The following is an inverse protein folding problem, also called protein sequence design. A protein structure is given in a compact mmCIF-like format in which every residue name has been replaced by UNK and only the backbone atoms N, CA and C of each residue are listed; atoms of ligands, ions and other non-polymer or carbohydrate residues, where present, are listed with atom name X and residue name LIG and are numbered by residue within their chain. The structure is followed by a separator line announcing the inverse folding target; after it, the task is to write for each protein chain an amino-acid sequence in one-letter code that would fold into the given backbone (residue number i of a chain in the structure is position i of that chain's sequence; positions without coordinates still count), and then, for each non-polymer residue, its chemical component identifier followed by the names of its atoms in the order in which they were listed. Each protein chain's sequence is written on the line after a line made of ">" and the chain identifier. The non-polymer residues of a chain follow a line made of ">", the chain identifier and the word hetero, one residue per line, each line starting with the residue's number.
data_IF_337802497376
#
_entry.id   IF_337802497376
#
_cell.length_a   1.000
_cell.length_b   1.000
_cell.length_c   1.000
_cell.angle_alpha   90.00
_cell.angle_beta   90.00
_cell.angle_gamma   90.00
#
_symmetry.space_group_name_H-M   'P 1'
#
loop_
_entity.id
_entity.type
_entity.pdbx_description
1 polymer ?
#
# COMPACT_ATOMS: atom_id res chain seq x y z
N UNK A 1 40.98 14.86 -22.83
CA UNK A 1 39.67 14.92 -22.61
C UNK A 1 38.59 13.40 -22.23
N UNK A 2 38.43 13.61 -21.01
CA UNK A 2 37.45 12.44 -20.09
C UNK A 2 36.52 12.18 -20.70
N UNK A 3 36.13 11.34 -21.71
CA UNK A 3 34.91 10.58 -22.42
C UNK A 3 33.92 10.05 -21.50
N UNK A 4 33.99 10.21 -19.98
CA UNK A 4 32.97 10.13 -19.11
C UNK A 4 31.58 11.32 -19.55
N UNK A 5 32.03 12.09 -19.46
CA UNK A 5 31.20 13.34 -19.84
C UNK A 5 30.68 13.58 -21.49
N UNK A 6 31.11 12.53 -22.36
CA UNK A 6 30.11 12.40 -23.54
C UNK A 6 29.47 11.34 -23.48
N UNK A 7 29.15 11.06 -22.66
CA UNK A 7 28.17 9.50 -22.09
C UNK A 7 26.74 10.02 -21.42
N UNK A 8 25.89 10.08 -22.06
CA UNK A 8 24.09 10.06 -21.40
C UNK A 8 24.03 8.91 -20.20
N UNK A 9 24.44 8.93 -19.33
CA UNK A 9 24.36 8.01 -18.15
C UNK A 9 23.31 8.14 -17.37
N UNK A 10 22.30 7.20 -16.78
CA UNK A 10 20.77 7.35 -16.05
C UNK A 10 21.24 7.87 -15.09
N UNK A 11 20.77 8.83 -14.55
CA UNK A 11 21.08 9.67 -13.17
C UNK A 11 20.11 9.21 -12.06
N UNK A 12 19.49 9.22 -10.76
CA UNK A 12 18.84 9.01 -10.44
C UNK A 12 19.11 9.53 -8.84
N UNK A 13 17.96 10.02 -7.94
CA UNK A 13 17.77 10.56 -6.88
C UNK A 13 17.63 8.81 -5.84
N UNK A 14 17.01 7.89 -6.45
CA UNK A 14 16.05 6.89 -6.03
C UNK A 14 17.77 5.71 -5.58
N UNK A 15 17.04 5.47 -4.19
CA UNK A 15 18.40 4.76 -3.96
C UNK A 15 18.27 3.49 -4.26
N UNK A 16 19.00 2.74 -4.50
CA UNK A 16 19.67 1.50 -4.82
C UNK A 16 19.00 0.63 -3.86
N UNK A 17 19.33 0.98 -2.19
CA UNK A 17 19.26 0.01 -1.35
C UNK A 17 17.64 0.64 -0.37
N UNK A 18 16.83 -0.17 0.23
CA UNK A 18 15.36 -0.01 0.19
C UNK A 18 15.48 0.96 1.41
N UNK A 19 15.81 0.00 2.35
CA UNK A 19 16.21 0.38 3.76
C UNK A 19 14.36 0.73 4.29
N UNK A 20 14.14 -0.19 4.20
CA UNK A 20 12.51 -0.26 4.65
C UNK A 20 12.07 0.08 5.48
N UNK A 21 12.76 -0.52 6.66
CA UNK A 21 12.65 -0.60 8.16
C UNK A 21 12.16 1.14 8.66
N UNK A 22 13.29 1.96 7.77
CA UNK A 22 13.24 3.26 8.13
C UNK A 22 12.52 3.85 6.94
N UNK A 23 11.96 3.13 6.11
CA UNK A 23 11.42 4.12 5.25
C UNK A 23 9.72 4.00 4.60
N UNK A 24 9.18 2.62 5.22
CA UNK A 24 7.60 2.59 5.53
C UNK A 24 7.32 3.05 6.35
N UNK A 25 7.72 3.19 7.56
CA UNK A 25 6.84 4.00 8.56
C UNK A 25 6.81 5.50 8.09
N UNK A 26 7.88 6.07 7.64
CA UNK A 26 7.61 7.67 7.18
C UNK A 26 6.33 7.53 6.07
N UNK A 27 6.47 6.52 5.10
CA UNK A 27 4.80 6.27 3.91
C UNK A 27 4.02 6.03 4.63
N UNK A 28 3.84 5.75 5.28
CA UNK A 28 2.37 5.39 6.19
C UNK A 28 2.49 6.02 7.23
N UNK A 29 2.89 7.15 7.92
CA UNK A 29 2.84 8.28 7.97
C UNK A 29 1.62 9.51 7.32
N UNK A 30 3.05 9.96 6.50
CA UNK A 30 2.52 10.42 5.09
C UNK A 30 1.26 10.05 4.54
N UNK A 31 0.81 8.89 4.21
CA UNK A 31 -0.64 8.35 3.57
C UNK A 31 -1.68 8.66 4.68
N UNK A 32 -1.76 8.77 5.95
CA UNK A 32 -2.05 8.96 6.80
C UNK A 32 -2.47 10.36 7.24
N UNK A 33 -1.42 11.30 7.16
CA UNK A 33 -1.33 12.72 7.31
C UNK A 33 -2.15 13.41 5.98
N UNK A 34 -2.00 12.48 5.03
CA UNK A 34 -2.73 13.17 3.76
C UNK A 34 -4.23 12.29 3.19
N UNK A 35 -4.62 11.37 4.51
CA UNK A 35 -5.88 11.18 4.42
C UNK A 35 -6.03 9.82 3.10
N UNK A 36 -5.02 9.49 3.05
CA UNK A 36 -5.06 8.74 1.35
C UNK A 36 -6.34 8.06 1.23
N UNK A 37 -6.52 7.00 2.61
CA UNK A 37 -7.93 6.47 2.30
C UNK A 37 -8.96 6.89 2.39
N UNK A 38 -9.11 8.15 2.62
CA UNK A 38 -10.67 8.80 2.49
C UNK A 38 -10.61 9.36 1.32
N UNK A 39 -9.32 9.93 0.24
CA UNK A 39 -9.14 10.33 -1.04
C UNK A 39 -9.93 8.88 -1.91
N UNK A 40 -9.38 7.82 -1.32
CA UNK A 40 -9.56 6.42 -2.54
C UNK A 40 -11.02 6.60 -2.56
N UNK A 41 -11.87 6.12 -0.86
CA UNK A 41 -13.35 6.06 -1.00
C UNK A 41 -14.17 7.27 -2.09
N UNK A 42 -13.77 8.57 -1.59
CA UNK A 42 -14.00 9.27 -2.48
C UNK A 42 -14.55 9.38 -4.04
N UNK A 43 -13.01 9.13 -4.58
CA UNK A 43 -12.70 9.08 -6.08
C UNK A 43 -13.40 7.70 -6.61
N UNK A 44 -13.92 6.81 -5.78
CA UNK A 44 -14.87 5.57 -6.20
C UNK A 44 -16.12 5.65 -5.68
N UNK A 45 -16.85 6.75 -5.08
CA UNK A 45 -18.03 6.72 -4.25
C UNK A 45 -18.84 6.30 -5.43
N UNK A 46 -19.32 6.57 -6.42
CA UNK A 46 -20.32 5.69 -7.32
C UNK A 46 -19.88 4.76 -8.79
N UNK A 47 -18.92 3.90 -8.33
CA UNK A 47 -17.98 2.80 -9.00
C UNK A 47 -18.95 1.72 -8.42
N UNK A 48 -18.93 0.54 -8.89
CA UNK A 48 -19.52 -0.72 -8.50
C UNK A 48 -18.85 -1.10 -7.67
N UNK A 49 -19.62 -1.81 -6.51
CA UNK A 49 -19.26 -1.95 -4.99
C UNK A 49 -18.40 -3.47 -5.45
N UNK A 50 -17.14 -3.72 -4.21
CA UNK A 50 -17.00 -4.58 -3.83
C UNK A 50 -16.72 -4.79 -2.33
N UNK A 51 -17.11 -5.69 -1.29
CA UNK A 51 -16.77 -5.54 -0.19
C UNK A 51 -16.41 -7.19 0.03
N UNK A 52 -15.41 -7.06 0.90
CA UNK A 52 -14.40 -8.31 1.57
C UNK A 52 -14.96 -8.68 2.94
N UNK A 53 -15.39 -9.04 3.47
CA UNK A 53 -16.32 -9.28 5.16
C UNK A 53 -14.68 -10.10 5.65
N UNK A 54 -14.26 -9.14 7.01
CA UNK A 54 -13.28 -9.56 7.62
C UNK A 54 -13.90 -10.54 8.66
N UNK A 55 -12.91 -11.53 9.05
CA UNK A 55 -13.43 -12.30 10.15
C UNK A 55 -13.05 -11.64 11.45
N UNK A 56 -13.87 -11.63 12.17
CA UNK A 56 -13.41 -10.95 13.27
C UNK A 56 -12.37 -11.55 14.19
N UNK A 57 -10.51 -10.94 14.17
CA UNK A 57 -9.96 -11.98 14.82
C UNK A 57 -9.96 -11.56 16.56
N UNK A 58 -9.75 -12.92 17.37
CA UNK A 58 -9.57 -13.31 18.88
C UNK A 58 -8.93 -11.93 19.69
N UNK A 59 -9.06 -10.65 20.09
CA UNK A 59 -8.63 -9.96 20.80
C UNK A 59 -7.42 -10.42 21.68
N UNK A 60 -7.21 -11.46 21.88
CA UNK A 60 -6.13 -12.07 22.79
C UNK A 60 -4.94 -12.99 22.14
N UNK A 61 -3.79 -12.58 22.92
CA UNK A 61 -2.12 -12.85 22.51
C UNK A 61 -2.10 -12.08 21.59
N UNK A 62 -0.74 -12.40 20.86
CA UNK A 62 -0.04 -11.57 20.22
C UNK A 62 -0.27 -12.03 18.74
N UNK A 63 -0.12 -10.98 17.15
CA UNK A 63 0.25 -11.19 16.50
C UNK A 63 1.31 -12.61 15.81
N UNK A 64 0.72 -13.78 15.01
CA UNK A 64 1.59 -14.20 14.29
C UNK A 64 1.45 -13.88 12.59
N UNK A 65 2.60 -15.04 12.41
CA UNK A 65 2.57 -14.71 11.30
C UNK A 65 1.37 -15.46 10.25
N UNK A 66 0.47 -16.60 10.53
CA UNK A 66 -0.79 -16.64 9.98
C UNK A 66 -1.40 -15.54 10.13
N UNK A 67 -1.64 -14.39 10.62
CA UNK A 67 -2.40 -13.16 11.04
C UNK A 67 -1.71 -12.11 10.32
N UNK A 68 -0.25 -12.39 9.70
CA UNK A 68 0.08 -11.03 9.10
C UNK A 68 -0.40 -11.39 7.15
N UNK A 69 -0.19 -13.01 7.07
CA UNK A 69 -0.79 -13.71 6.30
C UNK A 69 -2.04 -13.47 5.84
N UNK A 70 -3.13 -13.30 6.73
CA UNK A 70 -4.40 -13.22 6.52
C UNK A 70 -4.89 -11.95 5.76
N UNK A 71 -4.11 -10.75 6.53
CA UNK A 71 -4.53 -9.63 6.13
C UNK A 71 -3.92 -9.12 5.22
N UNK A 72 -2.54 -9.70 4.77
CA UNK A 72 -1.41 -9.46 3.12
C UNK A 72 -2.61 -9.98 2.37
N UNK A 73 -3.46 -10.56 2.35
CA UNK A 73 -3.77 -11.52 1.20
C UNK A 73 -5.17 -10.94 0.85
N UNK A 74 -5.46 -10.28 2.12
CA UNK A 74 -6.68 -9.32 2.26
C UNK A 74 -6.76 -7.90 1.45
N UNK A 75 -5.86 -7.48 1.50
CA UNK A 75 -5.33 -6.10 1.04
C UNK A 75 -4.72 -6.56 0.16
N UNK A 76 -4.14 -7.43 -0.63
CA UNK A 76 -3.78 -7.27 -2.14
C UNK A 76 -5.09 -7.29 -2.72
N UNK A 77 -6.24 -8.29 -2.51
CA UNK A 77 -7.37 -8.48 -3.10
C UNK A 77 -8.19 -6.86 -2.90
N UNK A 78 -8.37 -6.50 -2.06
CA UNK A 78 -8.79 -5.29 -1.87
C UNK A 78 -7.75 -4.16 -3.15
N UNK A 79 -6.99 -4.16 -2.76
CA UNK A 79 -5.99 -3.13 -3.65
C UNK A 79 -6.46 -3.25 -5.13
N UNK A 80 -6.12 -4.98 -5.76
CA UNK A 80 -7.01 -5.36 -7.60
C UNK A 80 -7.92 -4.43 -7.38
N UNK A 81 -9.14 -5.06 -6.74
CA UNK A 81 -10.39 -4.48 -7.12
C UNK A 81 -10.58 -2.71 -6.74
N UNK A 82 -9.79 -2.13 -6.18
CA UNK A 82 -10.01 -0.94 -6.06
C UNK A 82 -9.08 -0.25 -7.60
N UNK A 83 -7.94 -0.69 -7.72
CA UNK A 83 -7.31 -0.33 -9.07
C UNK A 83 -8.24 -0.63 -10.73
N UNK A 84 -8.86 -1.93 -10.14
CA UNK A 84 -9.78 -2.43 -11.05
C UNK A 84 -10.80 -1.71 -11.09
N UNK A 85 -10.80 -0.22 -10.77
CA UNK A 85 -11.85 0.74 -10.60
C UNK A 85 -13.21 0.83 -9.26
N UNK A 86 -13.43 -0.46 -9.17
CA UNK A 86 -14.45 -0.82 -7.92
C UNK A 86 -14.87 0.02 -6.36
N UNK A 87 -15.34 0.55 -6.21
CA UNK A 87 -16.09 1.05 -4.98
C UNK A 87 -15.49 0.01 -3.45
N UNK A 88 -14.74 -0.10 -2.97
CA UNK A 88 -14.07 -1.54 -2.35
C UNK A 88 -14.25 -0.78 -0.76
N UNK A 89 -14.99 -1.68 -0.15
CA UNK A 89 -14.81 -1.91 1.48
C UNK A 89 -14.40 -3.05 2.54
N UNK A 90 -13.35 -2.61 3.02
CA UNK A 90 -12.71 -3.40 4.09
C UNK A 90 -12.59 -2.91 5.56
N UNK A 91 -13.48 -3.69 6.31
CA UNK A 91 -13.43 -3.65 7.46
C UNK A 91 -13.27 -4.37 8.77
N UNK A 92 -11.53 -4.37 9.26
CA UNK A 92 -10.72 -5.38 10.00
C UNK A 92 -11.39 -5.80 10.80
#
# INVERSE_FOLDING_TARGET
>A
MDYKETLLLPTTDFAMRGNLVQNEPKRYASWDENKIYQKMKTKRKDAPAFTLHDGPPYANGNIHIGHALNKVLKDIIIKHNYFDGKSVRFTP
#
